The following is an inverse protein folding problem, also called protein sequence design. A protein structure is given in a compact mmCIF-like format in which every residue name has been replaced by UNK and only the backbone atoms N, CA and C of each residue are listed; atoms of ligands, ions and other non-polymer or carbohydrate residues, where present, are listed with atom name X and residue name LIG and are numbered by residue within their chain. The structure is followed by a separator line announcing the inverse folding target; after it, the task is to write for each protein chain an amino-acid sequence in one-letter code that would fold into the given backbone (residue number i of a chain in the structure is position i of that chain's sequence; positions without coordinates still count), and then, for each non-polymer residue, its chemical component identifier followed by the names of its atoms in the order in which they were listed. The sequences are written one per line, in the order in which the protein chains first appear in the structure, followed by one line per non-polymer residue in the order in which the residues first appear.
data_IF_982973776813
#
_entry.id   IF_982973776813
#
_cell.length_a   1.000
_cell.length_b   1.000
_cell.length_c   1.000
_cell.angle_alpha   90.00
_cell.angle_beta   90.00
_cell.angle_gamma   90.00
#
_symmetry.space_group_name_H-M   'P 1'
#
loop_
_entity.id
_entity.type
_entity.pdbx_description
1 polymer ?
#
# COMPACT_ATOMS: atom_id res chain seq x y z
N UNK A 1 11.57 -7.12 25.48
CA UNK A 1 12.19 -8.31 24.83
C UNK A 1 11.79 -7.41 23.11
N UNK A 2 13.41 -6.30 22.03
CA UNK A 2 13.31 -6.17 21.21
C UNK A 2 12.84 -7.57 19.97
N UNK A 3 12.08 -7.85 19.28
CA UNK A 3 12.32 -8.85 18.15
C UNK A 3 13.33 -7.93 16.79
N UNK A 4 14.53 -8.88 16.93
CA UNK A 4 14.85 -8.26 15.61
C UNK A 4 14.71 -9.22 14.99
N UNK A 5 14.17 -8.12 13.12
CA UNK A 5 14.40 -9.23 11.93
C UNK A 5 15.98 -8.94 11.27
N UNK A 6 15.92 -10.28 10.62
CA UNK A 6 17.33 -10.21 9.54
C UNK A 6 16.48 -10.53 8.27
N UNK A 7 16.60 -9.09 8.04
CA UNK A 7 16.59 -9.03 6.31
C UNK A 7 16.77 -10.54 5.21
N UNK A 8 15.90 -10.93 4.77
CA UNK A 8 16.58 -12.07 3.79
C UNK A 8 16.43 -11.47 2.23
N UNK A 9 17.83 -12.19 1.61
CA UNK A 9 17.94 -11.29 0.11
C UNK A 9 16.64 -11.97 -0.92
N UNK A 10 15.76 -12.62 -0.44
CA UNK A 10 14.78 -13.14 -2.02
C UNK A 10 13.80 -12.14 -0.93
N UNK A 11 13.22 -11.73 0.17
CA UNK A 11 12.59 -10.91 0.50
C UNK A 11 12.38 -9.63 -0.27
N UNK A 12 13.81 -8.91 -0.17
CA UNK A 12 14.08 -8.01 -0.68
C UNK A 12 14.39 -8.00 -1.81
N UNK A 13 14.69 -8.62 -2.73
CA UNK A 13 14.44 -9.42 -4.34
C UNK A 13 12.88 -9.50 -4.67
N UNK A 14 12.00 -10.04 -3.91
CA UNK A 14 10.37 -10.03 -4.26
C UNK A 14 9.53 -8.58 -3.96
N UNK A 15 10.09 -7.57 -2.86
CA UNK A 15 9.75 -6.51 -2.83
C UNK A 15 10.14 -5.88 -3.90
N UNK A 16 11.70 -5.87 -4.32
CA UNK A 16 12.19 -5.10 -5.57
C UNK A 16 11.02 -5.39 -7.01
N UNK A 17 10.86 -6.70 -6.86
CA UNK A 17 10.34 -7.08 -8.14
C UNK A 17 9.13 -6.53 -8.38
N UNK A 18 8.47 -6.33 -7.09
CA UNK A 18 6.94 -5.21 -7.94
C UNK A 18 7.37 -3.79 -7.72
N UNK A 19 8.12 -3.26 -6.82
CA UNK A 19 8.53 -1.95 -7.45
C UNK A 19 9.41 -1.79 -9.03
N UNK A 20 10.01 -2.03 -9.05
CA UNK A 20 10.39 -2.41 -10.91
C UNK A 20 9.14 -2.45 -12.03
N UNK A 21 8.49 -2.97 -11.79
CA UNK A 21 7.02 -3.06 -12.61
C UNK A 21 6.82 -1.64 -12.60
N UNK A 22 6.56 -1.02 -11.84
CA UNK A 22 6.33 0.44 -11.87
C UNK A 22 7.40 1.50 -12.08
N UNK A 23 8.25 1.24 -13.02
CA UNK A 23 9.87 1.97 -13.09
C UNK A 23 9.17 3.23 -13.94
N UNK A 24 9.34 4.14 -13.75
CA UNK A 24 8.92 5.31 -13.88
C UNK A 24 7.93 6.08 -14.05
N UNK A 25 6.92 5.50 -13.28
CA UNK A 25 6.03 5.92 -12.18
C UNK A 25 6.12 7.25 -11.65
N UNK A 26 5.84 8.21 -11.88
CA UNK A 26 6.18 9.84 -11.27
C UNK A 26 5.27 9.22 -9.57
N UNK A 27 6.14 9.88 -8.57
CA UNK A 27 6.01 10.17 -7.89
C UNK A 27 4.90 11.22 -7.24
N UNK A 28 3.65 10.17 -6.85
CA UNK A 28 2.83 11.89 -6.02
C UNK A 28 1.85 10.96 -5.55
N UNK A 29 0.64 11.45 -4.49
CA UNK A 29 -0.70 11.56 -3.95
C UNK A 29 -1.28 12.63 -5.11
N UNK A 30 -2.87 11.83 -4.65
CA UNK A 30 -4.25 12.16 -5.84
C UNK A 30 -4.40 13.54 -4.51
N UNK A 31 -5.03 14.70 -4.36
CA UNK A 31 -5.64 15.22 -3.36
C UNK A 31 -6.87 15.36 -3.99
N UNK A 32 -8.23 15.42 -3.47
CA UNK A 32 -9.42 16.06 -3.75
C UNK A 32 -10.03 16.83 -2.73
N UNK A 33 -10.50 18.17 -2.92
CA UNK A 33 -11.29 18.83 -1.96
C UNK A 33 -12.85 18.05 -2.40
N UNK A 34 -13.50 17.79 -1.85
CA UNK A 34 -14.94 17.18 -1.63
C UNK A 34 -15.98 17.95 -1.06
N UNK A 35 -15.42 18.92 0.07
CA UNK A 35 -16.14 19.75 0.32
C UNK A 35 -15.53 21.03 1.25
N UNK A 36 -16.10 22.27 0.91
CA UNK A 36 -15.29 23.88 1.73
C UNK A 36 -16.93 23.90 2.73
N UNK A 37 -16.49 24.12 3.62
CA UNK A 37 -17.21 24.40 5.13
C UNK A 37 -16.58 25.74 5.55
N UNK A 38 -18.05 27.00 5.16
CA UNK A 38 -17.46 28.67 5.78
C UNK A 38 -18.02 28.24 7.59
N UNK A 39 -16.89 28.29 8.40
CA UNK A 39 -16.98 28.38 9.65
C UNK A 39 -16.81 29.95 10.34
N UNK A 40 -17.78 30.29 11.00
CA UNK A 40 -17.43 31.47 11.58
C UNK A 40 -17.38 31.37 12.78
N UNK A 41 -16.43 31.84 13.13
CA UNK A 41 -15.33 32.28 14.83
C UNK A 41 -15.99 33.42 15.49
N UNK A 42 -16.72 33.99 14.77
CA UNK A 42 -17.79 35.31 15.72
C UNK A 42 -16.75 36.12 15.37
N UNK A 43 -15.84 36.67 16.78
CA UNK A 43 -14.90 38.03 16.39
C UNK A 43 -13.68 37.56 16.01
N UNK A 44 -13.10 36.58 15.30
CA UNK A 44 -12.06 35.75 14.82
C UNK A 44 -12.59 36.35 13.54
N UNK A 45 -13.56 36.13 13.10
CA UNK A 45 -13.78 36.23 11.20
C UNK A 45 -14.13 34.76 10.80
N UNK A 46 -14.75 34.62 9.35
CA UNK A 46 -14.51 33.28 8.59
C UNK A 46 -13.46 32.62 8.72
N UNK A 47 -13.55 31.47 8.92
CA UNK A 47 -12.50 30.45 8.51
C UNK A 47 -13.14 29.55 7.38
N UNK A 48 -12.36 28.75 6.17
CA UNK A 48 -13.18 27.86 4.96
C UNK A 48 -11.80 27.30 5.74
N UNK A 49 -12.73 26.01 5.90
CA UNK A 49 -12.29 24.72 6.51
C UNK A 49 -12.52 23.66 5.28
N UNK A 50 -11.38 23.23 4.73
CA UNK A 50 -11.85 21.93 3.92
C UNK A 50 -11.65 20.38 3.84
N UNK A 51 -12.84 19.79 3.46
CA UNK A 51 -12.37 18.49 4.18
C UNK A 51 -11.59 17.56 2.08
N UNK A 52 -10.69 17.10 2.38
CA UNK A 52 -9.69 16.65 1.56
C UNK A 52 -9.86 15.51 1.76
N UNK A 53 -9.44 14.51 0.70
CA UNK A 53 -9.58 13.32 0.27
C UNK A 53 -7.82 12.71 -0.57
N UNK A 54 -7.40 11.98 0.61
CA UNK A 54 -6.42 11.49 -0.28
C UNK A 54 -6.58 10.03 -0.98
N UNK A 55 -5.67 9.93 -2.45
CA UNK A 55 -5.84 8.61 -2.97
C UNK A 55 -4.63 8.50 -3.84
N UNK A 56 -4.62 6.95 -4.10
CA UNK A 56 -2.89 6.90 -4.82
C UNK A 56 -3.01 7.64 -6.21
N UNK A 57 -1.93 8.27 -6.65
CA UNK A 57 -2.06 8.94 -7.84
C UNK A 57 -2.49 7.70 -8.96
N UNK A 58 -2.80 7.76 -10.18
CA UNK A 58 -3.18 6.88 -11.00
C UNK A 58 -1.54 6.67 -11.86
N UNK A 59 -1.76 5.51 -12.49
CA UNK A 59 -0.72 4.84 -13.13
C UNK A 59 -0.30 6.12 -14.21
N UNK A 60 0.54 6.33 -14.58
CA UNK A 60 0.72 7.45 -15.81
C UNK A 60 1.69 6.61 -16.68
N UNK A 61 3.03 5.77 -16.57
CA UNK A 61 3.67 5.04 -17.38
C UNK A 61 2.21 4.21 -18.35
N UNK A 62 2.81 4.18 -19.93
CA UNK A 62 2.15 3.93 -20.61
C UNK A 62 2.19 1.87 -20.45
N UNK A 63 1.14 1.42 -21.15
CA UNK A 63 1.15 -0.13 -20.82
C UNK A 63 2.12 -0.81 -21.83
N UNK A 64 2.72 -0.14 -22.69
CA UNK A 64 3.60 -0.57 -23.58
C UNK A 64 5.51 -0.57 -22.55
N UNK A 65 5.42 0.55 -21.71
CA UNK A 65 6.18 0.55 -20.78
C UNK A 65 6.13 -0.23 -19.45
N UNK A 66 4.90 -0.42 -18.79
CA UNK A 66 4.66 -1.15 -17.85
C UNK A 66 4.57 -2.74 -18.17
N UNK A 67 4.12 -3.49 -19.56
CA UNK A 67 4.85 -4.63 -20.16
C UNK A 67 5.87 -5.07 -20.29
N UNK A 68 6.85 -3.73 -20.82
CA UNK A 68 8.51 -4.21 -20.52
C UNK A 68 9.02 -4.39 -19.42
N UNK A 69 8.40 -3.55 -18.41
CA UNK A 69 9.12 -3.74 -17.34
C UNK A 69 8.52 -5.03 -16.42
N UNK A 70 7.54 -5.58 -16.78
CA UNK A 70 6.92 -6.73 -16.66
C UNK A 70 8.24 -7.66 -17.00
N UNK A 71 8.02 -7.41 -18.34
CA UNK A 71 9.19 -8.78 -18.99
C UNK A 71 10.37 -8.74 -18.28
N UNK A 72 10.41 -7.72 -18.24
CA UNK A 72 12.47 -7.48 -17.72
C UNK A 72 12.33 -8.18 -16.41
N UNK A 73 11.34 -7.90 -15.55
CA UNK A 73 11.12 -8.60 -13.76
C UNK A 73 11.20 -9.76 -14.44
N UNK A 74 10.54 -10.55 -14.83
CA UNK A 74 9.84 -11.72 -15.61
C UNK A 74 11.60 -12.53 -16.01
N UNK A 75 12.42 -11.88 -17.12
CA UNK A 75 13.74 -12.30 -17.19
C UNK A 75 14.37 -12.48 -16.43
N UNK A 76 14.40 -11.64 -15.37
CA UNK A 76 15.68 -11.23 -14.28
C UNK A 76 15.54 -12.66 -13.08
N UNK A 77 14.04 -13.46 -13.28
CA UNK A 77 13.53 -14.37 -12.51
C UNK A 77 14.01 -15.58 -12.93
N UNK A 78 14.32 -15.76 -14.22
CA UNK A 78 14.55 -16.72 -15.62
C UNK A 78 13.04 -17.73 -15.20
N UNK A 79 12.20 -16.70 -15.32
CA UNK A 79 10.81 -17.36 -15.93
C UNK A 79 10.80 -18.05 -17.42
N UNK A 80 9.94 -19.09 -17.28
CA UNK A 80 9.72 -20.05 -18.68
C UNK A 80 8.82 -19.23 -19.30
N UNK A 81 8.07 -18.45 -19.02
CA UNK A 81 6.85 -17.86 -19.74
C UNK A 81 7.05 -16.31 -19.72
N UNK A 82 6.99 -15.54 -20.50
CA UNK A 82 7.30 -14.30 -20.40
C UNK A 82 5.95 -13.54 -20.82
N UNK A 83 5.41 -13.12 -20.23
CA UNK A 83 4.03 -12.05 -20.67
C UNK A 83 4.39 -11.25 -22.36
N UNK A 84 3.54 -11.93 -23.19
CA UNK A 84 3.18 -11.24 -24.01
C UNK A 84 2.38 -9.98 -24.29
N UNK A 85 1.38 -9.27 -23.80
CA UNK A 85 0.06 -8.73 -23.74
C UNK A 85 -0.15 -8.40 -21.75
N UNK A 86 -0.46 -7.27 -21.08
CA UNK A 86 -0.88 -7.08 -20.56
C UNK A 86 -2.67 -7.64 -20.65
N UNK A 87 -3.06 -8.26 -19.38
CA UNK A 87 -4.83 -9.22 -19.47
C UNK A 87 -5.25 -7.52 -18.53
N UNK A 88 -7.37 -7.76 -18.83
CA UNK A 88 -7.66 -7.20 -18.43
C UNK A 88 -7.40 -6.78 -17.28
N UNK A 89 -7.05 -5.11 -16.52
CA UNK A 89 -6.76 -5.19 -15.63
C UNK A 89 -5.03 -5.65 -15.11
N UNK A 90 -4.71 -4.80 -14.22
CA UNK A 90 -3.02 -4.95 -13.65
C UNK A 90 -3.22 -5.39 -12.80
N UNK A 91 -2.89 -7.11 -12.96
CA UNK A 91 -2.73 -8.64 -12.03
C UNK A 91 -1.44 -9.18 -12.10
N UNK A 92 -1.04 -8.70 -10.83
CA UNK A 92 0.19 -9.29 -10.59
C UNK A 92 -0.03 -10.89 -9.72
N UNK A 93 0.66 -11.63 -10.16
CA UNK A 93 1.27 -12.75 -9.45
C UNK A 93 2.61 -12.85 -8.59
N UNK A 94 2.60 -13.08 -7.42
CA UNK A 94 4.34 -13.11 -6.75
C UNK A 94 4.17 -14.29 -6.22
N UNK A 95 4.61 -15.79 -6.29
CA UNK A 95 4.74 -17.09 -5.88
C UNK A 95 6.05 -17.25 -4.77
N UNK A 96 5.58 -17.50 -3.29
CA UNK A 96 6.95 -17.83 -2.53
C UNK A 96 6.37 -18.66 -1.81
N UNK A 97 6.78 -19.70 -1.30
CA UNK A 97 6.64 -21.09 -0.47
C UNK A 97 6.25 -20.37 0.96
N UNK A 98 6.04 -21.59 1.20
CA UNK A 98 5.12 -21.44 2.91
C UNK A 98 6.03 -20.89 3.80
N UNK A 99 5.82 -20.41 4.63
CA UNK A 99 6.89 -19.96 5.73
C UNK A 99 7.74 -19.36 5.32
N UNK A 100 8.04 -18.94 4.17
CA UNK A 100 9.05 -17.58 3.73
C UNK A 100 8.83 -16.27 4.32
N UNK A 101 7.51 -15.75 4.73
CA UNK A 101 7.56 -14.45 5.35
C UNK A 101 6.68 -13.74 4.32
N UNK A 102 5.98 -14.08 3.65
CA UNK A 102 4.76 -13.14 2.77
C UNK A 102 4.22 -12.19 3.07
N UNK A 103 3.75 -12.37 4.47
CA UNK A 103 3.28 -10.95 5.01
C UNK A 103 4.22 -10.09 5.39
N UNK A 104 5.76 -10.67 5.78
CA UNK A 104 6.75 -9.40 5.50
C UNK A 104 6.63 -8.92 4.71
N UNK A 105 6.85 -9.55 3.24
CA UNK A 105 7.18 -9.13 2.05
C UNK A 105 6.40 -8.21 1.71
N UNK A 106 4.95 -8.26 1.48
CA UNK A 106 4.09 -7.37 1.19
C UNK A 106 3.64 -6.14 2.01
N UNK A 107 4.01 -6.40 3.62
CA UNK A 107 4.39 -5.38 4.02
C UNK A 107 5.25 -4.63 3.71
N UNK A 108 6.14 -4.66 3.89
CA UNK A 108 7.32 -4.00 3.09
C UNK A 108 7.19 -3.49 2.04
N UNK A 109 6.69 -4.22 0.52
CA UNK A 109 5.83 -4.08 -0.78
C UNK A 109 5.54 -2.12 0.09
N UNK A 110 4.48 -2.34 0.82
CA UNK A 110 3.85 -1.48 0.80
C UNK A 110 4.66 0.21 1.28
N UNK A 111 5.50 -0.17 2.15
CA UNK A 111 6.28 1.21 2.66
C UNK A 111 7.77 1.58 1.38
N UNK A 112 7.95 0.21 0.51
CA UNK A 112 8.30 0.65 -0.95
C UNK A 112 7.57 1.61 -1.98
N UNK A 113 6.38 0.76 -2.37
CA UNK A 113 5.13 1.86 -3.06
C UNK A 113 4.85 3.38 -2.77
N UNK A 114 5.17 3.68 -1.04
CA UNK A 114 5.02 4.89 -0.58
C UNK A 114 6.45 5.24 -0.97
N UNK A 115 7.16 4.70 -0.75
CA UNK A 115 9.02 5.54 -0.61
C UNK A 115 8.81 6.02 -2.06
N UNK A 116 8.29 5.27 -3.27
CA UNK A 116 9.26 5.47 -4.46
C UNK A 116 8.14 6.28 -5.27
N UNK A 117 6.31 5.80 -4.90
CA UNK A 117 5.58 6.10 -5.58
C UNK A 117 4.38 7.07 -5.23
N UNK A 118 5.37 7.48 -3.41
CA UNK A 118 3.96 8.06 -2.92
C UNK A 118 2.57 7.21 -2.43
N UNK A 119 2.16 6.34 -2.79
CA UNK A 119 1.28 5.44 -2.67
C UNK A 119 0.40 5.35 -1.36
N UNK A 120 -0.49 5.49 -0.59
CA UNK A 120 -0.67 5.54 0.63
C UNK A 120 -1.54 5.00 1.16
N UNK A 121 -2.91 4.46 0.07
CA UNK A 121 -3.95 3.61 -0.06
C UNK A 121 -3.25 2.11 -0.25
N UNK A 122 -4.25 0.86 0.49
CA UNK A 122 -3.87 -0.34 0.14
C UNK A 122 -4.79 -0.58 0.80
N UNK A 123 -5.23 -2.49 -0.01
CA UNK A 123 -6.00 -2.81 0.94
C UNK A 123 -5.49 -4.66 0.68
N UNK A 124 -5.65 -4.99 1.78
CA UNK A 124 -5.28 -6.34 1.96
C UNK A 124 -6.72 -7.33 2.25
N UNK A 125 -6.84 -7.88 0.88
CA UNK A 125 -8.14 -9.30 0.96
C UNK A 125 -7.26 -10.34 1.03
N UNK A 126 -7.91 -11.36 2.03
CA UNK A 126 -7.31 -12.38 2.50
C UNK A 126 -8.83 -13.54 2.69
N UNK A 127 -8.64 -14.60 2.64
CA UNK A 127 -9.76 -16.07 2.11
C UNK A 127 -10.29 -16.67 3.63
N UNK A 128 -9.87 -16.20 5.29
CA UNK A 128 -10.13 -16.05 5.64
C UNK A 128 -10.13 -15.47 7.28
N UNK A 129 -10.83 -15.66 8.18
CA UNK A 129 -10.44 -14.95 9.95
C UNK A 129 -9.09 -14.98 10.25
N UNK A 130 -9.09 -16.46 10.21
CA UNK A 130 -7.85 -16.76 10.87
C UNK A 130 -6.36 -16.38 10.27
N UNK A 131 -6.10 -16.14 9.04
CA UNK A 131 -5.21 -15.41 7.99
C UNK A 131 -5.04 -14.01 8.26
N UNK A 132 -6.67 -13.49 8.01
CA UNK A 132 -7.07 -12.23 9.00
C UNK A 132 -6.16 -11.88 9.89
N UNK A 133 -6.47 -12.53 11.21
CA UNK A 133 -6.04 -12.37 12.64
C UNK A 133 -4.65 -12.54 12.15
N UNK A 134 -3.62 -13.06 11.35
CA UNK A 134 -2.17 -13.69 11.88
C UNK A 134 -1.84 -12.10 10.82
N UNK A 135 -2.52 -11.66 9.78
CA UNK A 135 -1.91 -10.42 9.02
C UNK A 135 -2.02 -9.14 10.17
N UNK A 136 -2.80 -8.93 11.17
CA UNK A 136 -2.89 -7.98 12.14
C UNK A 136 -1.95 -8.23 12.89
N UNK A 137 -1.69 -9.40 13.74
CA UNK A 137 -0.83 -9.79 14.64
C UNK A 137 1.15 -9.52 14.04
N UNK A 138 0.98 -9.71 12.59
CA UNK A 138 2.35 -9.59 11.92
C UNK A 138 2.33 -7.96 11.76
N UNK A 139 1.26 -7.21 11.39
CA UNK A 139 1.67 -5.87 11.40
C UNK A 139 1.66 -5.23 12.69
N UNK A 140 1.54 -5.56 13.73
CA UNK A 140 1.58 -5.17 14.95
C UNK A 140 2.94 -5.12 15.25
N UNK A 141 3.60 -6.94 15.46
CA UNK A 141 5.13 -7.34 15.42
C UNK A 141 6.38 -6.58 14.51
N UNK A 142 5.91 -5.83 13.60
CA UNK A 142 6.69 -5.46 12.56
C UNK A 142 6.32 -4.02 12.64
N UNK A 143 5.72 -3.54 13.54
CA UNK A 143 5.38 -1.64 13.23
C UNK A 143 6.74 -0.79 13.51
N UNK A 144 7.54 -1.43 14.78
CA UNK A 144 8.69 -0.75 15.26
C UNK A 144 9.79 -0.85 14.50
N UNK A 145 10.26 -2.13 13.90
CA UNK A 145 10.76 -2.32 12.69
C UNK A 145 10.84 -1.42 11.17
N UNK A 146 9.71 -1.35 10.89
CA UNK A 146 9.58 -1.37 9.73
C UNK A 146 9.55 0.59 10.32
N UNK A 147 8.90 1.40 11.37
CA UNK A 147 9.10 2.73 11.81
C UNK A 147 10.71 3.20 11.90
N UNK A 148 11.23 1.91 12.34
CA UNK A 148 12.82 2.39 12.45
C UNK A 148 13.14 2.48 10.71
N UNK A 149 12.79 2.10 10.01
CA UNK A 149 13.55 1.54 8.52
C UNK A 149 13.15 2.73 7.70
N UNK A 150 12.02 3.49 8.15
CA UNK A 150 11.00 4.07 6.59
C UNK A 150 10.79 5.39 7.59
N UNK A 151 10.92 5.47 8.60
CA UNK A 151 10.08 6.52 9.30
C UNK A 151 8.96 6.88 9.30
N UNK A 152 8.04 6.07 9.24
CA UNK A 152 6.56 5.75 9.01
C UNK A 152 5.67 4.27 9.31
N UNK A 153 4.87 4.71 10.13
CA UNK A 153 3.89 3.76 10.53
C UNK A 153 3.30 3.30 9.38
N UNK A 154 2.32 2.25 8.92
CA UNK A 154 1.15 1.84 8.82
C UNK A 154 0.01 1.76 9.43
N UNK A 155 -0.96 2.85 9.25
CA UNK A 155 -2.34 2.60 9.95
C UNK A 155 -3.31 2.04 9.26
N UNK A 156 -3.72 1.20 10.23
CA UNK A 156 -4.62 -0.43 9.39
C UNK A 156 -6.01 -0.37 10.37
N UNK A 157 -7.08 -0.98 9.81
CA UNK A 157 -8.21 -1.29 10.19
C UNK A 157 -9.06 -2.54 10.00
N UNK A 158 -9.12 -3.16 10.66
CA UNK A 158 -9.98 -4.22 10.04
C UNK A 158 -11.48 -4.39 9.80
N UNK A 159 -11.73 -4.71 8.21
CA UNK A 159 -13.14 -4.25 7.92
C UNK A 159 -14.25 -5.55 7.99
N UNK A 160 -15.02 -4.94 8.90
CA UNK A 160 -16.22 -6.31 9.29
C UNK A 160 -17.30 -5.23 9.12
N UNK A 161 -17.99 -6.43 8.35
CA UNK A 161 -19.65 -6.16 7.63
C UNK A 161 -20.43 -5.30 8.92
N UNK A 162 -20.09 -6.18 10.06
CA UNK A 162 -21.28 -6.10 11.28
C UNK A 162 -21.00 -5.20 12.15
N UNK A 163 -19.69 -4.58 11.57
CA UNK A 163 -19.06 -3.22 12.55
C UNK A 163 -19.73 -1.91 12.32
N UNK A 164 -20.52 -0.75 12.95
CA UNK A 164 -20.95 0.59 12.40
C UNK A 164 -19.71 1.25 12.78
N UNK A 165 -18.65 1.19 13.39
CA UNK A 165 -17.72 2.21 13.03
C UNK A 165 -16.97 1.94 11.93
N UNK A 166 -17.39 1.11 10.80
CA UNK A 166 -16.39 1.17 9.28
C UNK A 166 -16.92 2.28 8.59
N UNK A 167 -17.60 2.75 8.84
CA UNK A 167 -18.31 4.42 7.94
C UNK A 167 -17.40 5.11 8.18
N UNK A 168 -16.67 5.38 9.95
CA UNK A 168 -16.02 6.36 10.55
C UNK A 168 -14.60 5.87 9.77
N UNK A 169 -14.01 4.52 10.07
CA UNK A 169 -12.92 4.45 9.58
C UNK A 169 -12.42 4.12 8.07
N UNK A 170 -13.86 4.23 6.91
CA UNK A 170 -13.50 4.27 5.83
C UNK A 170 -13.37 6.26 5.41
N UNK A 171 -13.96 6.98 6.34
CA UNK A 171 -13.68 8.30 6.58
C UNK A 171 -12.75 8.97 6.77
N UNK A 172 -11.87 7.85 7.62
CA UNK A 172 -10.04 8.40 8.15
C UNK A 172 -9.37 7.49 6.89
N UNK A 173 -9.94 6.73 6.62
CA UNK A 173 -9.19 6.66 5.60
C UNK A 173 -8.59 7.10 3.84
N UNK A 174 -10.17 7.59 4.12
CA UNK A 174 -10.14 8.17 2.67
C UNK A 174 -9.34 9.84 3.12
N UNK A 175 -9.16 10.50 4.17
CA UNK A 175 -9.02 11.40 4.51
C UNK A 175 -7.56 11.83 5.30
N UNK A 176 -6.61 10.96 5.07
CA UNK A 176 -5.60 10.91 6.07
C UNK A 176 -4.44 10.94 4.53
N UNK A 177 -3.66 11.31 4.90
CA UNK A 177 -2.59 11.57 3.95
C UNK A 177 -1.16 10.38 4.61
N UNK A 178 -1.50 9.88 5.88
CA UNK A 178 -0.50 8.92 6.04
C UNK A 178 -0.51 7.74 5.00
N UNK A 179 -0.21 6.30 5.55
CA UNK A 179 0.02 4.94 5.01
C UNK A 179 -1.47 4.03 5.79
N UNK A 180 -2.01 3.90 4.50
CA UNK A 180 -3.89 3.44 5.18
C UNK A 180 -3.97 2.20 4.78
N UNK A 181 -4.20 1.47 5.28
CA UNK A 181 -4.82 -0.17 4.85
C UNK A 181 -5.99 -0.64 5.38
N UNK A 182 -6.73 -1.02 4.85
CA UNK A 182 -8.06 -1.91 4.81
C UNK A 182 -7.20 -3.25 4.85
N UNK A 183 -7.74 -4.27 6.22
CA UNK A 183 -7.85 -5.90 5.62
C UNK A 183 -9.61 -6.47 5.89
#
# INVERSE_FOLDING_TARGET
MKLQFKTQEYQTTATKRVIDIFKGQEKGSRVDIIERKIIDEGVLGKKTQEIKRFSNKDITISNDELLKNIQDTQKQDELLKISQNLKAGLNFSIEMETGTGKTFVYTKTIFELYKNYGWNKFIIVVPSIAIREGVHKSLDITSDYFKELYGKKIRYFIYDTKNSSNLVNISFFASSSEIEVII
#
